data_IF_319337455027
#
_entry.id   IF_319337455027
#
_cell.length_a   1.000
_cell.length_b   1.000
_cell.length_c   1.000
_cell.angle_alpha   90.00
_cell.angle_beta   90.00
_cell.angle_gamma   90.00
#
_symmetry.space_group_name_H-M   'P 1'
#
loop_
_entity.id
_entity.type
_entity.pdbx_description
1 polymer ?
#
# COMPACT_ATOMS: atom_id res chain seq x y z
N UNK A 1 -12.55 -14.71 -56.41
CA UNK A 1 -11.08 -14.56 -56.30
C UNK A 1 -10.78 -16.09 -56.04
N UNK A 2 -10.80 -16.75 -55.03
CA UNK A 2 -10.02 -17.47 -54.58
C UNK A 2 -10.37 -19.13 -55.43
N UNK A 3 -11.08 -19.50 -55.85
CA UNK A 3 -11.39 -20.58 -56.70
C UNK A 3 -10.51 -20.66 -58.20
N UNK A 4 -9.81 -19.16 -58.86
CA UNK A 4 -9.10 -19.04 -59.77
C UNK A 4 -7.43 -19.13 -59.32
N UNK A 5 -7.13 -19.20 -57.91
CA UNK A 5 -5.89 -18.65 -57.59
C UNK A 5 -5.73 -20.45 -57.18
N UNK A 6 -6.81 -21.22 -56.89
CA UNK A 6 -6.49 -22.81 -56.19
C UNK A 6 -6.65 -23.19 -57.70
N UNK A 7 -7.04 -23.09 -58.57
CA UNK A 7 -6.49 -23.71 -59.89
C UNK A 7 -5.69 -23.53 -60.51
N UNK A 8 -4.83 -22.52 -60.46
CA UNK A 8 -3.64 -22.05 -61.01
C UNK A 8 -2.14 -22.42 -60.13
N UNK A 9 -2.84 -22.93 -58.83
CA UNK A 9 -1.95 -23.42 -57.91
C UNK A 9 -1.58 -24.82 -58.13
N UNK A 10 -3.44 -25.50 -58.35
CA UNK A 10 -2.96 -27.24 -58.75
C UNK A 10 -2.36 -27.13 -59.98
N UNK A 11 -2.58 -26.03 -61.38
CA UNK A 11 -1.90 -26.49 -62.52
C UNK A 11 -0.03 -26.30 -62.09
N UNK A 12 0.08 -25.94 -61.54
CA UNK A 12 1.98 -25.62 -61.22
C UNK A 12 1.98 -26.83 -60.42
N UNK A 13 1.28 -27.04 -59.39
CA UNK A 13 1.96 -28.57 -59.02
C UNK A 13 2.16 -29.54 -60.11
N UNK A 14 1.03 -30.13 -60.93
CA UNK A 14 0.60 -30.49 -61.99
C UNK A 14 2.04 -31.19 -63.19
N UNK A 15 2.82 -29.45 -63.22
CA UNK A 15 3.49 -29.14 -63.80
C UNK A 15 4.81 -29.49 -63.16
N UNK A 16 5.18 -29.29 -61.87
CA UNK A 16 6.30 -29.59 -60.98
C UNK A 16 6.15 -31.12 -60.77
N UNK A 17 5.17 -31.65 -60.75
CA UNK A 17 5.41 -33.18 -60.85
C UNK A 17 6.19 -33.64 -61.75
N UNK A 18 5.24 -33.33 -62.94
CA UNK A 18 6.03 -33.52 -64.43
C UNK A 18 7.58 -33.58 -64.81
N UNK A 19 8.12 -32.40 -64.50
CA UNK A 19 9.52 -32.10 -64.21
C UNK A 19 10.13 -33.31 -63.31
N UNK A 20 10.08 -33.07 -61.86
CA UNK A 20 10.40 -34.20 -61.31
C UNK A 20 10.53 -35.20 -61.80
N UNK A 21 9.65 -36.05 -62.23
CA UNK A 21 9.22 -37.40 -63.10
C UNK A 21 10.81 -37.39 -64.34
N UNK A 22 10.63 -36.35 -64.60
CA UNK A 22 11.81 -36.30 -65.91
C UNK A 22 13.00 -36.24 -65.46
N UNK A 23 13.21 -35.85 -64.41
CA UNK A 23 14.68 -35.23 -63.95
C UNK A 23 14.87 -37.07 -63.20
N UNK A 24 14.16 -37.48 -62.60
CA UNK A 24 14.39 -38.93 -62.25
C UNK A 24 15.18 -40.13 -63.28
N UNK A 25 13.79 -39.82 -64.05
CA UNK A 25 13.97 -40.58 -65.39
C UNK A 25 15.27 -40.54 -66.25
N UNK A 26 15.90 -39.03 -65.92
CA UNK A 26 17.25 -39.00 -66.57
C UNK A 26 18.53 -39.30 -65.53
N UNK A 27 18.20 -39.30 -64.25
CA UNK A 27 19.17 -39.52 -63.30
C UNK A 27 19.34 -41.16 -63.67
N UNK A 28 18.56 -41.66 -63.67
CA UNK A 28 18.18 -43.14 -63.49
C UNK A 28 19.09 -43.57 -64.75
N UNK A 29 19.56 -43.02 -65.63
CA UNK A 29 20.06 -43.75 -67.04
C UNK A 29 21.34 -43.39 -66.66
N UNK A 30 21.24 -41.60 -66.16
CA UNK A 30 22.92 -41.36 -65.88
C UNK A 30 24.11 -42.48 -65.32
N UNK A 31 23.15 -42.86 -64.01
CA UNK A 31 23.90 -43.42 -63.09
C UNK A 31 24.62 -44.88 -63.33
N UNK A 32 24.02 -45.85 -64.12
CA UNK A 32 24.38 -47.17 -64.70
C UNK A 32 25.68 -46.79 -65.69
N UNK A 33 25.68 -45.75 -66.52
CA UNK A 33 26.74 -45.27 -67.40
C UNK A 33 28.06 -44.68 -66.84
N UNK A 34 27.76 -44.06 -65.91
CA UNK A 34 29.11 -43.75 -65.24
C UNK A 34 29.70 -44.85 -64.35
N UNK A 35 28.77 -45.72 -64.00
CA UNK A 35 29.69 -46.73 -63.02
C UNK A 35 30.29 -47.82 -64.01
N UNK A 36 29.87 -48.07 -65.51
CA UNK A 36 30.77 -48.86 -66.07
C UNK A 36 31.87 -48.44 -66.86
N UNK A 37 32.54 -47.33 -66.38
CA UNK A 37 34.01 -46.77 -67.34
C UNK A 37 34.45 -46.90 -66.20
N UNK A 38 34.39 -47.06 -64.71
CA UNK A 38 35.33 -46.89 -63.77
C UNK A 38 36.10 -48.83 -63.75
N UNK A 39 35.18 -49.78 -64.54
CA UNK A 39 35.92 -50.79 -64.08
C UNK A 39 37.39 -51.04 -64.80
N UNK A 40 37.90 -50.51 -65.98
CA UNK A 40 38.80 -50.70 -67.14
C UNK A 40 39.87 -50.46 -66.86
N UNK A 41 40.32 -49.61 -65.87
CA UNK A 41 41.83 -49.11 -65.46
C UNK A 41 42.23 -49.53 -63.92
N UNK A 42 42.43 -50.69 -64.18
CA UNK A 42 43.18 -50.84 -62.62
C UNK A 42 44.45 -51.92 -62.98
N UNK A 43 46.18 -51.47 -63.26
CA UNK A 43 46.72 -52.66 -63.43
C UNK A 43 47.78 -52.45 -62.16
N UNK A 44 47.94 -53.69 -61.30
CA UNK A 44 47.88 -53.57 -59.78
C UNK A 44 49.89 -53.64 -59.67
N UNK A 45 50.76 -52.41 -60.00
CA UNK A 45 52.09 -52.31 -59.33
C UNK A 45 52.14 -52.40 -57.68
N UNK A 46 52.88 -53.45 -57.21
CA UNK A 46 52.96 -53.02 -56.17
C UNK A 46 53.92 -51.92 -55.26
N UNK A 47 53.55 -50.83 -54.76
CA UNK A 47 53.74 -50.22 -53.44
C UNK A 47 54.41 -50.66 -52.23
N UNK A 48 55.60 -50.91 -52.25
CA UNK A 48 55.73 -51.31 -50.90
C UNK A 48 55.94 -49.98 -50.27
N UNK A 49 55.27 -49.15 -49.32
CA UNK A 49 56.05 -47.78 -49.00
C UNK A 49 57.78 -48.08 -47.92
N UNK A 50 58.21 -46.72 -48.31
CA UNK A 50 59.58 -46.61 -47.63
C UNK A 50 59.28 -46.56 -45.95
N UNK A 51 60.14 -46.39 -44.97
CA UNK A 51 59.74 -46.06 -43.90
C UNK A 51 59.64 -44.76 -43.18
N UNK A 52 60.31 -43.87 -44.13
CA UNK A 52 60.49 -42.43 -44.23
C UNK A 52 58.46 -42.05 -44.52
N UNK A 53 58.45 -42.33 -45.41
CA UNK A 53 56.72 -42.39 -45.79
C UNK A 53 55.69 -42.99 -44.94
N UNK A 54 55.70 -44.31 -44.62
CA UNK A 54 55.16 -44.15 -43.77
C UNK A 54 54.59 -43.61 -42.19
N UNK A 55 55.99 -43.12 -42.01
CA UNK A 55 55.93 -42.11 -40.52
C UNK A 55 55.06 -40.75 -41.01
N UNK A 56 55.63 -40.29 -42.04
CA UNK A 56 54.80 -39.26 -42.47
C UNK A 56 53.10 -39.20 -42.74
N UNK A 57 52.61 -40.49 -43.55
CA UNK A 57 51.56 -40.89 -43.67
C UNK A 57 50.69 -40.45 -42.25
N UNK A 58 51.76 -41.46 -41.30
CA UNK A 58 51.03 -41.57 -39.75
C UNK A 58 51.03 -40.26 -38.83
N UNK A 59 51.87 -39.52 -38.80
CA UNK A 59 51.49 -37.97 -38.92
C UNK A 59 50.96 -37.28 -39.67
N UNK A 60 50.36 -37.60 -40.64
CA UNK A 60 48.90 -36.38 -41.01
C UNK A 60 47.96 -37.45 -40.69
N UNK A 61 47.74 -38.67 -40.71
CA UNK A 61 46.84 -38.98 -40.30
C UNK A 61 46.39 -38.84 -38.63
N UNK A 62 47.48 -38.75 -37.97
CA UNK A 62 47.37 -38.18 -36.51
C UNK A 62 46.74 -36.76 -36.89
N UNK A 63 47.17 -35.62 -37.27
CA UNK A 63 46.90 -34.47 -37.38
C UNK A 63 45.75 -34.20 -38.30
N UNK A 64 45.49 -35.27 -39.14
CA UNK A 64 43.74 -35.35 -39.59
C UNK A 64 42.91 -35.48 -38.16
N UNK A 65 43.05 -36.99 -37.69
CA UNK A 65 42.09 -37.07 -36.24
C UNK A 65 42.00 -35.66 -35.42
N UNK A 66 42.93 -35.28 -35.25
CA UNK A 66 43.09 -33.78 -34.26
C UNK A 66 42.13 -32.25 -34.86
N UNK A 67 42.70 -32.36 -35.97
CA UNK A 67 41.52 -31.82 -36.50
C UNK A 67 40.32 -32.38 -36.74
N UNK A 68 39.28 -33.28 -37.35
CA UNK A 68 38.33 -33.42 -37.16
C UNK A 68 37.99 -33.73 -36.03
N UNK A 69 38.73 -33.97 -34.88
CA UNK A 69 37.80 -33.85 -33.04
C UNK A 69 37.42 -32.07 -33.06
N UNK A 70 38.65 -31.79 -33.62
CA UNK A 70 38.56 -30.26 -33.37
C UNK A 70 37.44 -29.61 -34.24
N UNK A 71 36.68 -29.90 -35.43
CA UNK A 71 35.76 -29.42 -36.23
C UNK A 71 34.64 -30.22 -35.21
N UNK A 72 34.44 -31.03 -34.94
CA UNK A 72 33.11 -31.67 -34.35
C UNK A 72 32.85 -30.80 -32.93
N UNK A 73 33.68 -30.94 -32.41
CA UNK A 73 33.95 -30.05 -31.11
C UNK A 73 33.19 -28.43 -31.20
N UNK A 74 34.38 -28.09 -31.95
CA UNK A 74 33.32 -26.36 -33.00
C UNK A 74 31.66 -26.30 -33.35
N UNK A 75 31.48 -27.77 -34.19
CA UNK A 75 30.13 -27.78 -34.79
C UNK A 75 29.05 -28.16 -33.29
N UNK A 76 30.00 -28.88 -32.31
CA UNK A 76 28.45 -29.19 -30.96
C UNK A 76 28.74 -27.30 -29.87
N UNK A 77 29.70 -26.74 -30.21
CA UNK A 77 29.67 -25.68 -28.95
C UNK A 77 28.70 -24.82 -30.27
N UNK A 78 28.66 -24.71 -31.70
CA UNK A 78 28.03 -23.80 -32.79
C UNK A 78 26.43 -23.96 -32.21
N UNK A 79 25.97 -25.47 -32.44
CA UNK A 79 24.74 -25.88 -32.24
C UNK A 79 24.04 -25.42 -30.40
N UNK A 80 24.91 -25.40 -29.92
CA UNK A 80 24.48 -25.67 -28.34
C UNK A 80 24.37 -23.96 -28.48
N UNK A 81 25.16 -22.91 -29.27
CA UNK A 81 24.96 -21.34 -29.42
C UNK A 81 23.43 -21.08 -30.14
N UNK A 82 23.26 -21.99 -31.09
CA UNK A 82 22.25 -21.57 -32.14
C UNK A 82 20.54 -21.86 -30.94
N UNK A 83 21.12 -23.18 -30.08
CA UNK A 83 19.79 -23.76 -29.27
C UNK A 83 19.70 -22.71 -28.17
N UNK A 84 20.75 -21.99 -27.17
CA UNK A 84 20.72 -21.35 -27.04
C UNK A 84 20.00 -19.73 -27.28
N UNK A 85 20.47 -18.89 -28.40
CA UNK A 85 19.83 -18.20 -29.16
C UNK A 85 18.16 -18.52 -29.25
N UNK A 86 18.24 -19.49 -29.94
CA UNK A 86 16.52 -19.87 -29.90
C UNK A 86 16.08 -19.63 -28.57
N UNK A 87 16.57 -20.44 -27.69
CA UNK A 87 15.82 -19.84 -26.31
C UNK A 87 15.31 -18.81 -25.97
N UNK A 88 16.27 -17.90 -26.14
CA UNK A 88 16.58 -16.34 -25.67
C UNK A 88 15.46 -15.74 -26.36
N UNK A 89 15.50 -15.55 -27.63
CA UNK A 89 14.54 -15.41 -28.60
C UNK A 89 12.90 -15.71 -28.15
N UNK A 90 12.58 -16.90 -27.82
CA UNK A 90 11.29 -17.21 -27.63
C UNK A 90 10.93 -16.68 -26.15
N UNK A 91 12.06 -16.52 -25.29
CA UNK A 91 11.90 -15.54 -23.88
C UNK A 91 12.06 -14.36 -23.67
N UNK A 92 12.34 -13.39 -25.15
CA UNK A 92 11.87 -11.64 -25.51
C UNK A 92 10.59 -11.80 -26.03
N UNK A 93 10.47 -12.76 -27.33
CA UNK A 93 8.62 -12.79 -27.46
C UNK A 93 7.73 -12.71 -26.12
N UNK A 94 8.06 -13.52 -25.22
CA UNK A 94 6.97 -13.69 -24.24
C UNK A 94 7.20 -12.73 -23.11
N UNK A 95 8.32 -11.71 -23.64
CA UNK A 95 8.44 -10.61 -22.23
C UNK A 95 7.97 -9.48 -23.27
N UNK A 96 7.97 -9.05 -24.25
CA UNK A 96 7.15 -8.53 -25.06
C UNK A 96 6.05 -8.81 -25.74
N UNK A 97 5.43 -9.73 -25.84
CA UNK A 97 3.66 -9.81 -25.40
C UNK A 97 3.32 -9.19 -23.63
N UNK A 98 3.94 -9.61 -22.66
CA UNK A 98 3.52 -9.52 -21.27
C UNK A 98 3.36 -7.87 -21.03
N UNK A 99 4.40 -7.05 -21.48
CA UNK A 99 4.45 -5.53 -21.45
C UNK A 99 3.37 -4.80 -22.31
N UNK A 100 3.33 -6.27 -23.51
CA UNK A 100 1.87 -5.14 -24.42
C UNK A 100 0.84 -5.43 -23.91
N UNK A 101 0.95 -6.50 -23.03
CA UNK A 101 -0.85 -6.77 -22.15
C UNK A 101 -0.77 -5.68 -21.80
N UNK A 102 0.27 -5.63 -20.58
CA UNK A 102 -0.01 -4.99 -19.40
C UNK A 102 -0.20 -3.34 -19.38
N UNK A 103 0.26 -2.77 -20.76
CA UNK A 103 0.06 -1.44 -21.33
C UNK A 103 -1.34 -1.51 -21.82
N UNK A 104 -2.05 -2.40 -22.52
CA UNK A 104 -3.23 -2.24 -23.00
C UNK A 104 -4.29 -2.48 -21.47
N UNK A 105 -4.12 -3.20 -20.93
CA UNK A 105 -5.05 -3.37 -19.38
C UNK A 105 -4.86 -2.19 -18.58
N UNK A 106 -3.72 -1.62 -18.61
CA UNK A 106 -3.69 -0.26 -17.77
C UNK A 106 -3.79 1.06 -18.25
N UNK A 107 -4.15 0.73 -19.76
CA UNK A 107 -4.52 2.22 -20.61
C UNK A 107 -6.10 2.08 -20.57
N UNK A 108 -6.71 3.42 -19.85
CA UNK A 108 -8.23 3.68 -19.78
C UNK A 108 -8.84 3.64 -20.86
N UNK A 109 -7.91 3.96 -21.83
CA UNK A 109 -8.34 4.08 -23.63
C UNK A 109 -9.19 2.74 -24.23
N UNK A 110 -8.20 1.45 -23.71
CA UNK A 110 -8.11 0.43 -24.27
C UNK A 110 -8.45 -0.71 -22.94
N UNK A 111 -8.80 -0.26 -21.86
CA UNK A 111 -9.61 -1.08 -21.38
C UNK A 111 -10.88 -0.19 -20.67
N UNK A 112 -11.77 0.00 -21.41
CA UNK A 112 -13.42 0.87 -21.17
C UNK A 112 -13.57 0.17 -19.65
N UNK A 113 -13.58 -1.25 -19.41
CA UNK A 113 -14.17 -2.04 -18.37
C UNK A 113 -13.79 -0.90 -16.89
N UNK A 114 -12.64 -0.48 -16.85
CA UNK A 114 -11.99 0.16 -15.72
C UNK A 114 -12.65 1.67 -15.69
N UNK A 115 -13.00 2.35 -16.34
CA UNK A 115 -13.37 3.67 -16.68
C UNK A 115 -14.83 4.60 -15.65
N UNK A 116 -15.73 3.20 -15.52
CA UNK A 116 -16.38 3.81 -14.46
C UNK A 116 -15.89 3.75 -12.96
N UNK A 117 -15.51 2.53 -12.78
CA UNK A 117 -14.60 2.15 -11.34
C UNK A 117 -14.01 3.44 -11.33
N UNK A 118 -12.72 3.77 -11.89
CA UNK A 118 -12.22 4.93 -11.65
C UNK A 118 -12.67 6.12 -11.30
N UNK A 119 -13.67 6.53 -12.49
CA UNK A 119 -15.19 7.86 -12.17
C UNK A 119 -15.07 7.53 -10.79
N UNK A 120 -15.81 6.18 -10.50
CA UNK A 120 -17.04 6.13 -9.27
C UNK A 120 -15.37 6.46 -7.83
N UNK A 121 -14.41 5.89 -8.22
CA UNK A 121 -13.61 6.30 -6.78
C UNK A 121 -13.17 7.64 -6.90
N UNK A 122 -13.05 8.03 -7.76
CA UNK A 122 -12.80 9.61 -7.90
C UNK A 122 -13.91 10.50 -7.30
N UNK A 123 -15.59 10.23 -7.66
CA UNK A 123 -16.45 10.69 -7.37
C UNK A 123 -16.34 10.53 -5.32
N UNK A 124 -16.05 9.29 -5.42
CA UNK A 124 -15.96 8.56 -3.92
C UNK A 124 -15.11 9.45 -2.62
N UNK A 125 -13.84 9.69 -3.32
CA UNK A 125 -12.47 10.61 -2.79
C UNK A 125 -13.04 11.76 -2.58
N UNK A 126 -13.65 12.88 -3.87
CA UNK A 126 -14.13 14.44 -3.47
C UNK A 126 -15.59 14.09 -2.45
N UNK A 127 -16.22 13.35 -2.10
CA UNK A 127 -16.93 13.42 -1.45
C UNK A 127 -17.02 13.19 0.14
N UNK A 128 -15.62 12.02 0.01
CA UNK A 128 -14.92 11.93 1.68
C UNK A 128 -14.05 12.99 1.79
N UNK A 129 -13.49 13.85 0.77
CA UNK A 129 -12.75 14.99 1.71
C UNK A 129 -13.79 15.97 2.02
N UNK A 130 -15.05 16.50 1.11
CA UNK A 130 -16.06 17.67 1.57
C UNK A 130 -16.62 16.78 3.01
N UNK A 131 -16.47 15.55 3.19
CA UNK A 131 -17.27 15.17 4.41
C UNK A 131 -16.26 15.40 5.74
N UNK A 132 -14.40 15.21 5.17
CA UNK A 132 -13.93 15.55 6.33
C UNK A 132 -13.67 17.28 6.33
N UNK A 133 -13.68 18.31 5.33
CA UNK A 133 -13.51 19.33 5.87
C UNK A 133 -15.06 19.95 6.58
N UNK A 134 -16.16 19.14 6.20
CA UNK A 134 -17.18 19.56 7.20
C UNK A 134 -17.54 18.99 8.70
N UNK A 135 -16.65 18.08 9.22
CA UNK A 135 -16.39 17.67 10.53
C UNK A 135 -15.53 18.36 11.11
N UNK A 136 -14.57 18.60 9.82
CA UNK A 136 -13.17 19.79 10.77
C UNK A 136 -13.87 20.99 11.15
N UNK A 137 -14.87 21.56 9.91
CA UNK A 137 -15.32 22.95 10.92
C UNK A 137 -16.41 22.53 11.85
N UNK A 138 -17.28 21.35 12.04
CA UNK A 138 -18.10 20.98 13.06
C UNK A 138 -17.22 20.89 14.52
N UNK A 139 -16.36 20.14 14.27
CA UNK A 139 -14.88 20.16 15.56
C UNK A 139 -14.67 21.17 16.21
N UNK A 140 -14.36 22.22 15.13
CA UNK A 140 -14.11 23.05 15.33
C UNK A 140 -15.20 24.17 15.74
N UNK A 141 -16.11 24.68 15.58
CA UNK A 141 -17.69 24.90 16.11
C UNK A 141 -17.73 24.60 17.38
N UNK A 142 -17.86 22.99 17.63
CA UNK A 142 -18.24 22.55 18.90
C UNK A 142 -16.50 22.70 20.07
N UNK A 143 -15.58 22.69 19.50
CA UNK A 143 -14.46 23.37 20.41
C UNK A 143 -14.91 24.62 21.11
N UNK A 144 -15.17 26.02 20.26
CA UNK A 144 -15.47 27.41 20.62
C UNK A 144 -16.91 26.92 21.10
N UNK A 145 -17.67 26.23 21.20
CA UNK A 145 -19.09 26.34 22.02
C UNK A 145 -18.76 25.86 22.99
N UNK A 146 -17.48 24.53 23.80
CA UNK A 146 -17.03 24.40 25.10
C UNK A 146 -16.12 24.96 25.81
N UNK A 147 -15.22 26.11 24.86
CA UNK A 147 -14.50 26.96 25.12
C UNK A 147 -15.00 28.08 25.71
N UNK A 148 -16.57 28.33 25.56
CA UNK A 148 -17.70 29.35 25.85
C UNK A 148 -18.05 28.83 27.11
N UNK A 149 -18.55 27.57 27.77
CA UNK A 149 -19.44 27.17 28.54
C UNK A 149 -18.08 27.14 29.37
N UNK A 150 -17.16 26.57 29.33
CA UNK A 150 -15.82 26.69 30.47
C UNK A 150 -15.71 28.09 31.00
N UNK A 151 -16.27 28.86 30.41
CA UNK A 151 -15.99 30.71 31.06
C UNK A 151 -16.79 31.27 31.49
N UNK A 152 -18.19 30.26 31.00
CA UNK A 152 -19.55 30.68 31.38
C UNK A 152 -19.70 29.72 33.08
N UNK A 153 -19.24 29.09 33.42
CA UNK A 153 -18.91 27.86 34.19
C UNK A 153 -18.06 28.69 35.33
N UNK A 154 -17.00 28.74 35.12
CA UNK A 154 -15.64 29.25 35.77
C UNK A 154 -16.61 31.10 36.49
N UNK A 155 -16.82 31.26 35.83
CA UNK A 155 -17.67 33.05 35.87
C UNK A 155 -18.72 32.62 37.18
N UNK A 156 -19.78 32.16 36.86
CA UNK A 156 -20.99 31.32 37.24
C UNK A 156 -19.98 31.05 38.81
N UNK A 157 -19.26 29.86 39.22
CA UNK A 157 -19.08 29.27 39.66
C UNK A 157 -17.97 30.74 41.20
N UNK A 158 -17.12 31.22 40.27
CA UNK A 158 -16.61 32.18 41.04
C UNK A 158 -17.75 33.71 41.52
N UNK A 159 -18.36 33.73 40.85
CA UNK A 159 -19.43 35.18 41.34
C UNK A 159 -20.30 33.72 42.69
N UNK A 160 -20.91 33.15 42.52
CA UNK A 160 -21.24 31.89 43.46
C UNK A 160 -20.77 31.70 45.11
N UNK A 161 -19.40 31.67 44.39
CA UNK A 161 -18.01 31.64 45.67
C UNK A 161 -17.97 32.77 46.52
N UNK A 162 -18.22 34.38 45.61
CA UNK A 162 -17.99 35.72 46.40
C UNK A 162 -19.11 35.98 47.41
N UNK A 163 -20.61 35.40 46.55
CA UNK A 163 -21.81 35.88 46.91
C UNK A 163 -21.42 35.08 48.25
N UNK A 164 -21.59 34.10 48.31
CA UNK A 164 -21.20 32.76 49.68
C UNK A 164 -20.67 33.47 50.64
N UNK A 165 -19.19 33.74 50.30
CA UNK A 165 -18.05 34.58 51.26
C UNK A 165 -19.10 35.47 51.64
N UNK A 166 -19.39 36.88 50.71
CA UNK A 166 -20.44 37.67 51.34
C UNK A 166 -21.50 37.72 52.80
N UNK A 167 -22.26 36.46 52.30
CA UNK A 167 -23.33 35.94 53.37
C UNK A 167 -22.91 35.76 54.06
N UNK A 168 -21.82 34.82 54.72
CA UNK A 168 -21.21 34.14 55.41
C UNK A 168 -20.42 35.45 56.35
N UNK A 169 -19.78 36.49 55.98
CA UNK A 169 -19.34 37.96 56.30
C UNK A 169 -20.74 38.82 56.85
N UNK A 170 -21.36 39.21 56.15
CA UNK A 170 -22.84 39.84 56.51
C UNK A 170 -23.39 39.07 57.65
N UNK A 171 -24.01 37.71 57.88
CA UNK A 171 -24.22 36.84 59.14
C UNK A 171 -23.46 37.16 60.29
N UNK A 172 -21.98 37.00 60.00
CA UNK A 172 -20.82 37.10 61.20
C UNK A 172 -21.26 38.48 61.88
N UNK A 173 -21.25 39.58 60.48
CA UNK A 173 -21.52 41.33 60.73
C UNK A 173 -22.60 41.49 61.70
N UNK A 174 -23.78 40.86 61.18
CA UNK A 174 -24.97 40.89 62.23
C UNK A 174 -25.39 40.06 63.12
N UNK A 175 -24.45 39.20 63.59
CA UNK A 175 -24.66 38.86 65.07
C UNK A 175 -23.35 39.43 65.67
N UNK A 176 -22.68 40.05 65.05
CA UNK A 176 -21.86 41.20 66.34
C UNK A 176 -22.60 42.52 66.01
N UNK A 177 -23.49 43.05 65.79
CA UNK A 177 -23.83 44.72 65.56
C UNK A 177 -25.57 43.79 66.70
N UNK A 178 -25.60 42.56 66.91
CA UNK A 178 -27.03 42.14 67.87
C UNK A 178 -26.25 42.17 69.62
N UNK A 179 -25.16 43.39 69.63
CA UNK A 179 -25.20 43.81 70.98
C UNK A 179 -24.29 42.59 71.85
N UNK A 180 -24.35 42.00 71.48
CA UNK A 180 -23.54 40.04 72.15
C UNK A 180 -21.85 40.13 72.28
N UNK A 181 -21.64 41.54 72.12
CA UNK A 181 -19.89 41.11 72.41
C UNK A 181 -19.57 40.93 73.91
N UNK A 182 -18.45 40.39 74.04
CA UNK A 182 -17.60 40.16 75.15
C UNK A 182 -17.44 41.08 76.35
N UNK A 183 -16.96 42.36 75.31
CA UNK A 183 -17.13 43.98 76.28
C UNK A 183 -18.45 43.59 76.83
N UNK A 184 -19.49 44.00 75.88
CA UNK A 184 -20.87 43.93 76.40
C UNK A 184 -21.19 43.85 77.11
N UNK A 185 -21.33 42.54 77.49
CA UNK A 185 -21.19 41.55 79.00
C UNK A 185 -20.70 42.01 80.08
N UNK A 186 -18.98 42.32 79.73
CA UNK A 186 -18.43 42.50 80.89
C UNK A 186 -18.94 43.94 81.50
N UNK A 187 -19.07 44.60 80.49
CA UNK A 187 -19.77 46.28 81.23
C UNK A 187 -21.44 46.11 81.74
N UNK A 188 -22.26 45.03 81.38
CA UNK A 188 -23.58 44.96 82.31
C UNK A 188 -22.86 44.60 83.96
N UNK A 189 -22.08 43.28 83.79
CA UNK A 189 -21.79 42.64 85.03
C UNK A 189 -21.69 43.52 86.02
N UNK A 190 -20.59 44.87 85.57
CA UNK A 190 -19.86 45.62 86.39
C UNK A 190 -20.83 46.69 86.77
N UNK A 191 -22.06 46.81 86.74
CA UNK A 191 -22.85 47.95 86.95
C UNK A 191 -24.04 47.91 88.98
N UNK A 192 -24.02 46.45 88.90
CA UNK A 192 -25.03 45.76 89.78
C UNK A 192 -24.87 45.39 90.90
N UNK A 193 -24.43 47.15 91.44
CA UNK A 193 -23.99 47.13 92.99
C UNK A 193 -24.73 48.85 93.51
N UNK A 194 -25.97 48.64 93.91
CA UNK A 194 -26.12 49.20 94.91
C UNK A 194 -26.21 50.51 95.39
N UNK A 195 -26.44 51.93 95.61
CA UNK A 195 -27.13 52.40 96.37
C UNK A 195 -29.18 52.63 96.14
N UNK A 196 -29.96 52.28 97.02
CA UNK A 196 -30.45 52.36 98.44
C UNK A 196 -31.35 53.24 98.67
N UNK A 197 -32.58 53.36 99.13
CA UNK A 197 -33.41 54.12 100.06
C UNK A 197 -33.50 55.94 99.33
N UNK A 198 -35.48 55.35 99.35
CA UNK A 198 -35.91 56.85 100.07
C UNK A 198 -37.52 56.56 99.78
N UNK A 199 -37.47 55.94 101.57
CA UNK A 199 -39.04 55.53 102.45
C UNK A 199 -39.79 57.02 102.63
N UNK A 200 -41.16 57.44 102.27
CA UNK A 200 -42.00 57.77 103.15
C UNK A 200 -43.20 57.43 103.25
N UNK A 201 -43.76 57.57 104.76
CA UNK A 201 -45.50 57.05 104.69
C UNK A 201 -45.59 58.63 105.29
N UNK A 202 -46.94 58.89 105.63
CA UNK A 202 -47.68 57.89 106.88
C UNK A 202 -49.16 58.04 106.63
N UNK A 203 -49.75 57.23 107.47
CA UNK A 203 -50.54 57.08 108.35
C UNK A 203 -52.43 57.38 108.15
N UNK A 204 -52.56 56.53 108.19
CA UNK A 204 -54.05 56.76 108.57
C UNK A 204 -54.46 55.08 109.53
N UNK A 205 -55.21 55.23 110.54
CA UNK A 205 -55.18 54.05 111.44
C UNK A 205 -56.70 53.49 112.04
N UNK A 206 -57.17 52.50 112.21
CA UNK A 206 -57.71 51.70 113.14
C UNK A 206 -57.79 49.97 112.83
N UNK A 207 -57.68 48.98 113.81
CA UNK A 207 -58.54 48.19 114.79
C UNK A 207 -59.47 47.26 113.61
N UNK A 208 -59.16 46.21 113.28
CA UNK A 208 -58.98 45.01 114.25
C UNK A 208 -58.78 43.99 113.51
N UNK A 209 -58.20 42.62 114.03
CA UNK A 209 -57.56 41.90 115.08
C UNK A 209 -57.23 40.20 115.14
N UNK A 210 -57.00 40.13 116.65
CA UNK A 210 -56.37 38.51 116.59
C UNK A 210 -55.18 37.79 115.58
N UNK A 211 -54.41 37.59 116.30
CA UNK A 211 -53.93 36.29 116.44
C UNK A 211 -54.62 34.94 116.86
N UNK A 212 -54.17 34.18 116.49
CA UNK A 212 -52.89 32.87 116.83
C UNK A 212 -52.62 32.10 116.20
N UNK A 213 -51.40 31.66 115.77
CA UNK A 213 -50.92 29.75 115.47
C UNK A 213 -52.21 28.88 114.90
#
# INVERSE_FOLDING_TARGET
>A
MASKLQRQLNHRIMELESEVEEAKAAAAVATPMAMAVASRTFDGSSVRPTSGESRRIAELERKLAEQTEKVCSLEESLSKKENEMGAMEERYKKYLGKAKSVIKTLDPKHNPALVPDVSNLRSTIYEKERIIENLERESEKSKMVRDMEEKLITTAFYNFGMQMHRQMISQRLSTMDQGHSFMSRQRQASTRRVPMSNRHTPSSSQFEDMRIS
#
